data_IF_487184024151
#
_entry.id   IF_487184024151
#
_cell.length_a   1.000
_cell.length_b   1.000
_cell.length_c   1.000
_cell.angle_alpha   90.00
_cell.angle_beta   90.00
_cell.angle_gamma   90.00
#
_symmetry.space_group_name_H-M   'P 1'
#
loop_
_entity.id
_entity.type
_entity.pdbx_description
1 polymer ?
#
# COMPACT_ATOMS: atom_id res chain seq x y z
N UNK A 1 23.35 -7.36 22.19
CA UNK A 1 22.89 -7.37 20.74
C UNK A 1 21.94 -6.90 21.09
N UNK A 2 20.60 -5.76 21.66
CA UNK A 2 19.18 -5.87 21.71
C UNK A 2 18.85 -6.14 20.24
N UNK A 3 17.30 -6.79 20.55
CA UNK A 3 16.65 -6.95 19.23
C UNK A 3 16.38 -5.48 18.46
N UNK A 4 16.35 -5.15 17.72
CA UNK A 4 16.10 -3.98 16.96
C UNK A 4 14.73 -3.71 17.35
N UNK A 5 13.81 -3.23 17.91
CA UNK A 5 12.25 -2.85 17.91
C UNK A 5 11.95 -3.24 16.06
N UNK A 6 10.81 -3.88 16.39
CA UNK A 6 10.35 -3.90 14.73
C UNK A 6 10.13 -2.25 14.57
N UNK A 7 9.94 -2.45 13.26
CA UNK A 7 9.80 -0.75 12.94
C UNK A 7 8.31 -0.78 13.01
N UNK A 8 7.72 -0.12 13.38
CA UNK A 8 6.83 -0.09 13.79
C UNK A 8 6.09 0.87 11.67
N UNK A 9 6.26 0.08 11.41
CA UNK A 9 5.43 0.68 9.95
C UNK A 9 3.95 1.46 9.91
N UNK A 10 4.14 2.63 9.79
CA UNK A 10 2.65 3.35 10.06
C UNK A 10 1.83 2.67 9.24
N UNK A 11 0.73 2.36 10.39
CA UNK A 11 -0.60 1.86 9.88
C UNK A 11 -1.18 2.48 8.58
N UNK A 12 -1.58 2.57 7.62
CA UNK A 12 -2.32 2.62 6.43
C UNK A 12 -3.71 1.82 7.15
N UNK A 13 -4.91 2.45 6.33
CA UNK A 13 -5.65 2.62 6.77
C UNK A 13 -6.81 1.34 6.17
N UNK A 14 -7.50 0.92 6.81
CA UNK A 14 -7.97 -0.74 5.87
C UNK A 14 -9.43 -0.55 5.90
N UNK A 15 -9.72 0.25 6.13
CA UNK A 15 -11.74 0.68 6.44
C UNK A 15 -12.41 0.53 5.13
N UNK A 16 -11.66 0.49 4.07
CA UNK A 16 -12.30 0.23 2.77
C UNK A 16 -11.69 -1.13 2.52
N UNK A 17 -11.32 -2.13 2.61
CA UNK A 17 -10.39 -3.26 2.41
C UNK A 17 -12.07 -4.13 2.80
N UNK A 18 -12.16 -5.04 1.03
CA UNK A 18 -13.38 -5.82 1.58
C UNK A 18 -12.65 -7.38 1.49
N UNK A 19 -11.28 -7.42 0.80
CA UNK A 19 -10.96 -9.17 0.70
C UNK A 19 -9.34 -8.93 0.45
N UNK A 20 -8.55 -9.95 0.38
CA UNK A 20 -7.62 -10.18 0.41
C UNK A 20 -6.64 -11.66 -0.76
N UNK A 21 -6.70 -11.55 -1.73
CA UNK A 21 -5.97 -12.41 -2.73
C UNK A 21 -4.26 -12.70 -3.07
N UNK A 22 -3.91 -13.78 -3.30
CA UNK A 22 -2.97 -13.87 -3.63
C UNK A 22 -2.89 -14.39 -5.53
N UNK A 23 -1.77 -13.83 -5.88
CA UNK A 23 -1.80 -14.12 -7.17
C UNK A 23 -0.72 -14.71 -7.81
N UNK A 24 -0.03 -15.34 -6.72
CA UNK A 24 1.22 -15.85 -7.47
C UNK A 24 0.54 -17.59 -7.47
N UNK A 25 0.98 -18.24 -8.76
CA UNK A 25 0.06 -19.06 -9.39
C UNK A 25 1.20 -20.04 -8.82
N UNK A 26 2.31 -20.12 -8.56
CA UNK A 26 2.90 -21.05 -7.75
C UNK A 26 2.51 -21.61 -6.06
N UNK A 27 1.80 -20.66 -5.55
CA UNK A 27 1.03 -20.62 -4.00
C UNK A 27 0.57 -21.14 -3.99
N UNK A 28 0.12 -22.14 -2.74
CA UNK A 28 -1.11 -22.69 -2.46
C UNK A 28 -2.26 -22.30 -2.18
N UNK A 29 -1.99 -20.83 -1.71
CA UNK A 29 -2.77 -19.61 -1.36
C UNK A 29 -4.13 -19.33 -2.90
N UNK A 30 -2.98 -19.54 -3.43
CA UNK A 30 -3.70 -18.90 -5.01
C UNK A 30 -5.27 -19.15 -5.28
N UNK A 31 -5.28 -20.45 -4.69
CA UNK A 31 -6.62 -21.22 -5.35
C UNK A 31 -7.59 -20.33 -4.02
N UNK A 32 -7.12 -19.91 -3.42
CA UNK A 32 -8.35 -19.59 -2.66
C UNK A 32 -9.12 -18.03 -3.15
N UNK A 33 -10.45 -18.22 -2.68
CA UNK A 33 -11.49 -16.98 -2.87
C UNK A 33 -10.72 -15.59 -2.33
N UNK A 34 -10.40 -15.77 -1.20
CA UNK A 34 -10.16 -14.79 -0.47
C UNK A 34 -9.10 -16.01 0.71
N UNK A 35 -8.38 -14.85 1.32
CA UNK A 35 -7.59 -15.18 2.01
C UNK A 35 -7.98 -14.50 3.18
N UNK A 36 -7.47 -15.76 4.52
CA UNK A 36 -7.74 -15.55 6.17
C UNK A 36 -6.84 -14.22 6.53
N UNK A 37 -7.66 -13.42 6.93
CA UNK A 37 -6.45 -12.45 7.22
C UNK A 37 -5.74 -12.41 8.36
N UNK A 38 -6.55 -13.39 9.46
CA UNK A 38 -5.63 -13.74 10.75
C UNK A 38 -4.36 -14.97 10.48
N UNK A 39 -4.49 -15.72 9.31
CA UNK A 39 -3.84 -16.72 9.05
C UNK A 39 -2.68 -16.92 7.92
N UNK A 40 -3.04 -15.97 6.67
CA UNK A 40 -2.93 -15.85 5.35
C UNK A 40 -2.38 -14.83 4.77
N UNK A 41 -2.36 -13.83 5.77
CA UNK A 41 -1.98 -12.25 5.47
C UNK A 41 -1.16 -11.85 6.46
N UNK A 42 0.20 -11.39 5.88
CA UNK A 42 0.98 -10.69 7.20
C UNK A 42 0.55 -9.31 6.67
N UNK A 43 -0.17 -8.59 7.76
CA UNK A 43 -0.95 -6.69 7.51
C UNK A 43 0.58 -6.13 7.97
N UNK A 44 2.07 -6.49 8.34
CA UNK A 44 2.88 -5.96 8.41
C UNK A 44 3.48 -5.57 6.86
N UNK A 45 3.54 -6.42 6.17
CA UNK A 45 3.80 -6.43 4.79
C UNK A 45 2.94 -6.06 3.60
N UNK A 46 1.58 -6.01 3.61
CA UNK A 46 0.55 -6.93 3.03
C UNK A 46 1.29 -7.81 1.68
N UNK A 47 1.54 -8.86 2.47
CA UNK A 47 2.15 -9.94 1.48
C UNK A 47 1.17 -11.17 1.76
N UNK A 48 1.43 -12.00 1.01
CA UNK A 48 0.87 -13.89 1.39
C UNK A 48 2.00 -14.19 2.75
N UNK A 49 1.33 -15.02 3.50
CA UNK A 49 2.36 -15.77 4.72
C UNK A 49 3.01 -16.89 4.06
N UNK A 50 2.27 -17.10 3.27
CA UNK A 50 3.10 -18.57 2.11
C UNK A 50 4.16 -18.15 1.42
N UNK A 51 3.69 -17.48 0.46
CA UNK A 51 4.71 -16.88 -0.77
C UNK A 51 5.73 -15.65 -0.26
N UNK A 52 5.26 -14.96 0.53
CA UNK A 52 5.55 -13.49 0.29
C UNK A 52 5.02 -12.68 -0.50
N UNK A 53 4.90 -13.10 -1.59
CA UNK A 53 4.17 -12.29 -2.47
C UNK A 53 3.14 -11.10 -2.25
N UNK A 54 2.99 -9.72 -2.93
CA UNK A 54 1.80 -8.72 -2.32
C UNK A 54 0.90 -9.67 -2.72
N UNK A 55 -0.09 -9.15 -1.99
CA UNK A 55 -1.59 -9.93 -1.85
C UNK A 55 -2.37 -8.31 -2.79
N UNK A 56 -3.03 -8.72 -3.78
CA UNK A 56 -4.55 -8.03 -4.35
C UNK A 56 -5.48 -7.65 -3.37
N UNK A 57 -6.03 -6.32 -3.33
CA UNK A 57 -6.60 -5.96 -2.40
C UNK A 57 -7.70 -5.65 -2.58
N UNK A 58 -9.18 -6.08 -2.49
CA UNK A 58 -10.48 -5.40 -2.83
C UNK A 58 -10.81 -4.29 -2.01
N UNK A 59 -11.25 -3.16 -2.33
CA UNK A 59 -11.69 -2.35 -1.42
C UNK A 59 -12.56 -1.12 -2.39
N UNK A 60 -13.56 -1.15 -1.54
CA UNK A 60 -15.02 -0.68 -1.84
C UNK A 60 -15.37 0.47 -0.87
N UNK A 61 -15.66 1.52 -1.92
CA UNK A 61 -16.40 2.71 -0.89
C UNK A 61 -17.92 2.62 -0.79
N UNK A 62 -17.96 3.65 0.14
CA UNK A 62 -19.93 3.65 0.02
C UNK A 62 -20.27 3.77 -0.32
N UNK A 63 -20.55 4.61 -1.82
CA UNK A 63 -21.00 4.64 -2.72
C UNK A 63 -21.09 2.73 -3.55
N UNK A 64 -20.13 1.86 -2.99
CA UNK A 64 -20.55 0.30 -3.55
C UNK A 64 -19.57 0.83 -5.15
N UNK A 65 -18.62 1.72 -4.85
CA UNK A 65 -17.62 1.40 -6.06
C UNK A 65 -16.50 0.64 -5.52
N UNK A 66 -15.92 -0.48 -6.27
CA UNK A 66 -15.04 -1.82 -5.79
C UNK A 66 -13.86 -1.16 -7.09
N UNK A 67 -12.15 -1.49 -6.36
CA UNK A 67 -11.26 -1.12 -7.06
C UNK A 67 -10.32 -2.24 -6.61
N UNK A 68 -9.12 -2.40 -6.95
CA UNK A 68 -8.30 -3.09 -6.87
C UNK A 68 -6.80 -2.55 -6.43
N UNK A 69 -5.83 -2.93 -5.43
CA UNK A 69 -4.73 -2.18 -5.39
C UNK A 69 -4.09 -3.44 -5.02
N UNK A 70 -2.62 -3.50 -4.88
CA UNK A 70 -1.09 -3.93 -4.37
C UNK A 70 -1.13 -2.79 -3.26
N UNK A 71 -0.49 -2.87 -2.01
CA UNK A 71 0.02 -1.66 -0.95
C UNK A 71 1.80 -2.15 -1.41
N UNK A 72 2.41 -1.06 -1.29
CA UNK A 72 3.53 -0.91 -1.85
C UNK A 72 4.17 0.28 -0.60
N UNK A 73 5.62 0.38 0.33
CA UNK A 73 5.64 1.81 0.56
C UNK A 73 6.07 2.61 -0.35
N UNK A 74 6.10 3.60 0.17
CA UNK A 74 5.63 5.17 -0.17
C UNK A 74 6.98 5.40 -1.22
N UNK A 75 8.43 5.11 -0.59
CA UNK A 75 9.86 4.99 -1.17
C UNK A 75 9.97 4.53 -2.50
N UNK A 76 9.00 3.20 -2.73
CA UNK A 76 8.85 2.39 -3.71
C UNK A 76 8.09 2.84 -4.64
N UNK A 77 7.08 3.52 -4.64
CA UNK A 77 6.22 3.76 -5.32
C UNK A 77 7.30 4.82 -6.71
N UNK A 78 6.61 4.87 -8.25
CA UNK A 78 7.69 5.51 -8.71
C UNK A 78 6.75 6.56 -9.54
N UNK A 79 7.57 6.99 -10.67
CA UNK A 79 6.84 8.25 -11.80
C UNK A 79 5.94 7.25 -12.67
N UNK A 80 4.72 7.68 -12.64
CA UNK A 80 3.37 6.93 -13.55
C UNK A 80 2.99 6.22 -13.00
N UNK A 81 3.17 5.97 -11.61
CA UNK A 81 2.24 4.60 -11.23
C UNK A 81 1.05 5.79 -10.82
N UNK A 82 0.01 4.87 -10.11
CA UNK A 82 -1.38 5.36 -10.00
C UNK A 82 -2.15 4.95 -8.90
N UNK A 83 -2.31 5.81 -7.93
CA UNK A 83 -2.77 5.47 -6.47
C UNK A 83 -3.67 6.22 -6.06
N UNK A 84 -4.29 5.54 -4.92
CA UNK A 84 -5.47 5.65 -4.00
C UNK A 84 -5.09 6.31 -3.19
N UNK A 85 -5.53 7.35 -2.47
CA UNK A 85 -5.87 7.99 -1.28
C UNK A 85 -6.16 7.26 0.00
N UNK A 86 -5.83 7.02 1.07
CA UNK A 86 -6.39 6.48 2.10
C UNK A 86 -7.83 6.76 2.35
N UNK A 87 -7.78 8.00 2.33
CA UNK A 87 -9.49 8.52 2.64
C UNK A 87 -10.27 9.00 1.80
N UNK A 88 -9.78 8.28 0.25
CA UNK A 88 -10.53 8.54 -0.97
C UNK A 88 -9.69 7.52 -2.23
N UNK A 89 -10.67 6.65 -2.42
CA UNK A 89 -10.87 5.48 -3.71
C UNK A 89 -11.41 5.94 -4.93
N UNK A 90 -12.46 7.14 -4.40
CA UNK A 90 -13.01 7.79 -5.86
C UNK A 90 -12.42 7.86 -7.05
N UNK A 91 -11.37 8.61 -7.40
CA UNK A 91 -9.96 8.80 -7.62
C UNK A 91 -8.70 8.41 -7.71
N UNK A 92 -8.35 7.65 -8.80
CA UNK A 92 -6.91 7.28 -8.94
C UNK A 92 -5.96 8.30 -9.00
N UNK A 93 -4.85 9.46 -8.78
CA UNK A 93 -3.98 9.78 -8.69
C UNK A 93 -2.56 9.59 -9.41
N UNK A 94 -2.41 10.08 -10.74
CA UNK A 94 -1.14 9.27 -11.28
C UNK A 94 0.26 10.02 -10.46
N UNK A 95 0.97 9.88 -10.61
CA UNK A 95 2.47 9.97 -9.70
C UNK A 95 3.42 10.55 -10.63
N UNK A 96 3.48 12.47 -10.65
CA UNK A 96 4.26 12.88 -11.42
C UNK A 96 5.48 12.93 -11.20
N UNK A 97 5.66 12.77 -9.29
CA UNK A 97 7.42 13.11 -9.04
C UNK A 97 6.92 12.40 -7.92
N UNK A 98 8.34 11.40 -7.99
CA UNK A 98 8.48 10.38 -6.41
C UNK A 98 10.21 10.44 -6.00
N UNK A 99 10.37 11.30 -4.93
CA UNK A 99 11.54 11.39 -4.36
C UNK A 99 11.74 11.69 -2.93
N UNK A 100 12.84 11.69 -2.38
CA UNK A 100 12.78 12.25 -0.91
C UNK A 100 12.90 13.57 -0.70
N UNK A 101 11.91 13.56 0.69
CA UNK A 101 11.82 15.07 0.69
C UNK A 101 12.95 16.01 1.00
N UNK A 102 12.76 17.17 0.80
CA UNK A 102 14.14 17.92 1.35
C UNK A 102 13.76 19.36 2.33
N UNK A 103 15.30 19.29 2.95
CA UNK A 103 15.03 20.82 3.80
C UNK A 103 15.10 19.94 5.37
N UNK A 104 14.97 20.93 5.91
CA UNK A 104 14.91 20.45 7.98
C UNK A 104 13.67 19.59 8.28
N UNK A 105 12.60 20.33 7.64
CA UNK A 105 11.02 19.81 8.30
C UNK A 105 10.72 18.72 7.55
N UNK A 106 11.04 17.97 6.12
CA UNK A 106 10.79 17.06 5.32
C UNK A 106 11.52 16.14 4.74
N UNK A 107 13.48 16.32 5.27
CA UNK A 107 14.38 15.57 4.62
C UNK A 107 14.06 14.38 5.30
N UNK A 108 13.77 13.51 6.44
CA UNK A 108 13.00 12.37 6.51
C UNK A 108 11.99 11.71 6.01
N UNK A 109 10.70 12.82 5.23
CA UNK A 109 9.75 11.92 4.71
C UNK A 109 10.21 11.51 3.14
N UNK A 110 8.63 10.66 2.60
CA UNK A 110 9.27 10.52 1.15
C UNK A 110 8.11 11.65 0.62
N UNK A 111 8.71 12.57 -0.52
CA UNK A 111 7.45 13.42 -1.08
C UNK A 111 7.26 12.75 -2.69
N UNK A 112 5.70 12.39 -2.61
CA UNK A 112 5.21 12.26 -3.80
C UNK A 112 4.77 13.73 -4.36
N UNK A 113 4.32 14.23 -6.14
CA UNK A 113 4.24 14.76 -6.40
C UNK A 113 2.87 13.78 -7.10
N UNK A 114 1.43 14.06 -7.13
CA UNK A 114 0.37 13.46 -7.76
C UNK A 114 -0.37 14.62 -8.24
N UNK A 115 -0.80 14.35 -9.39
CA UNK A 115 -2.07 14.91 -10.43
C UNK A 115 -2.92 15.37 -9.28
N UNK A 116 -2.98 17.06 -9.62
CA UNK A 116 -3.95 17.75 -8.84
C UNK A 116 -3.29 17.68 -7.18
N UNK A 117 -1.99 17.65 -6.87
CA UNK A 117 -1.59 17.39 -5.69
C UNK A 117 -0.12 18.15 -5.52
N UNK A 118 0.78 19.37 -5.61
CA UNK A 118 1.71 19.66 -5.96
C UNK A 118 2.45 18.51 -4.89
N UNK A 119 2.79 18.45 -4.05
CA UNK A 119 3.44 17.65 -3.06
C UNK A 119 2.66 16.91 -1.91
N UNK A 120 2.63 15.32 -1.73
CA UNK A 120 2.01 14.56 -0.65
C UNK A 120 3.72 14.14 0.15
N UNK A 121 3.20 14.26 1.50
CA UNK A 121 4.94 13.73 2.29
C UNK A 121 4.31 12.86 2.89
N UNK A 122 4.86 11.60 3.05
CA UNK A 122 4.51 10.36 3.54
C UNK A 122 5.73 9.62 4.10
N UNK A 123 5.85 8.87 5.38
CA UNK A 123 7.04 8.12 6.28
C UNK A 123 7.57 7.20 4.75
N UNK A 124 9.02 7.22 4.58
CA UNK A 124 9.29 6.33 3.55
C UNK A 124 8.92 4.70 3.54
N UNK A 125 8.66 4.27 4.91
CA UNK A 125 8.05 3.11 4.90
C UNK A 125 6.55 2.52 5.18
N UNK A 126 5.71 3.98 5.08
CA UNK A 126 4.47 3.61 5.05
C UNK A 126 3.88 3.28 3.77
N UNK A 127 3.00 2.78 3.66
CA UNK A 127 2.39 1.68 2.93
C UNK A 127 1.33 3.11 1.91
N UNK A 128 1.20 2.78 1.05
CA UNK A 128 0.28 3.31 -0.25
C UNK A 128 -0.43 2.30 -0.96
N UNK A 129 -1.87 2.52 -1.57
CA UNK A 129 -2.48 1.96 -2.75
C UNK A 129 -1.92 2.03 -3.50
N UNK A 130 -1.76 1.29 -4.22
CA UNK A 130 -1.47 1.13 -5.67
C UNK A 130 -1.80 0.65 -6.59
N UNK A 131 -2.32 1.03 -7.71
CA UNK A 131 -2.58 0.00 -8.88
C UNK A 131 -1.90 -0.64 -9.32
#
# INVERSE_FOLDING_TARGET
MAPKQPRRTPRIATGFDQSYRCKNEDCENHVLDVLDAETQLDERTWTCEECGEPVLIEMTDGGGRTVYVYRCEAKDVVKGNMLYLDHDISHAYRVLESKKGEGKTNGSKWRLALEKYTALYFAPDQYVNRI
#
